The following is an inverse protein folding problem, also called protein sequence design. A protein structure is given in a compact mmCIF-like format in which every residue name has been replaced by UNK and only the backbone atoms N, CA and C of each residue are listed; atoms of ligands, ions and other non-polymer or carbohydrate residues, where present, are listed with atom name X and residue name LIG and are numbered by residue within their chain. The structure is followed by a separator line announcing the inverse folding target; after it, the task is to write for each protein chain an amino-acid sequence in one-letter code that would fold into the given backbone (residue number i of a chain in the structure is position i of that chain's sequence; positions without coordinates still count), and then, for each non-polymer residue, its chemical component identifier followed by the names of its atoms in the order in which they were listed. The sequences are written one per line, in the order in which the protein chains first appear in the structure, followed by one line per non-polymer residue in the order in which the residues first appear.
data_IF_174831549272
#
_entry.id   IF_174831549272
#
_cell.length_a   1.000
_cell.length_b   1.000
_cell.length_c   1.000
_cell.angle_alpha   90.00
_cell.angle_beta   90.00
_cell.angle_gamma   90.00
#
_symmetry.space_group_name_H-M   'P 1'
#
loop_
_entity.id
_entity.type
_entity.pdbx_description
1 polymer ?
#
# COMPACT_ATOMS: atom_id res chain seq x y z
N UNK A 1 -7.24 -1.78 -16.88
CA UNK A 1 -5.77 -2.15 -16.26
C UNK A 1 -5.45 -2.55 -15.02
N UNK A 2 -5.11 -3.75 -14.71
CA UNK A 2 -4.69 -4.09 -13.89
C UNK A 2 -3.81 -3.79 -13.44
N UNK A 3 -3.69 -3.21 -11.97
CA UNK A 3 -2.52 -2.71 -11.19
C UNK A 3 -1.80 -3.38 -10.60
N UNK A 4 -0.07 -3.23 -10.24
CA UNK A 4 0.70 -3.85 -9.62
C UNK A 4 0.57 -2.93 -8.57
N UNK A 5 1.16 -3.66 -7.32
CA UNK A 5 1.35 -2.72 -6.40
C UNK A 5 3.15 -2.78 -5.83
N UNK A 6 3.69 -2.30 -6.20
CA UNK A 6 5.13 -2.41 -6.02
C UNK A 6 5.93 -3.06 -4.88
N UNK A 7 5.04 -2.60 -3.80
CA UNK A 7 5.48 -3.03 -1.87
C UNK A 7 5.28 -4.56 -2.36
N UNK A 8 4.69 -5.37 -2.57
CA UNK A 8 4.17 -6.86 -2.99
C UNK A 8 5.39 -7.43 -3.86
N UNK A 9 6.14 -6.41 -4.35
CA UNK A 9 7.93 -7.31 -5.21
C UNK A 9 8.88 -6.67 -3.93
N UNK A 10 8.70 -5.81 -3.69
CA UNK A 10 9.60 -5.85 -2.49
C UNK A 10 9.84 -6.50 -1.28
N UNK A 11 9.05 -7.04 -1.09
CA UNK A 11 8.90 -8.34 -0.12
C UNK A 11 9.41 -9.59 -0.59
N UNK A 12 9.38 -9.68 -1.88
CA UNK A 12 10.22 -10.56 -2.49
C UNK A 12 11.60 -10.00 -3.43
N UNK A 13 12.62 -10.27 -2.12
CA UNK A 13 13.82 -9.41 -2.01
C UNK A 13 14.66 -10.48 -2.61
N UNK A 14 14.40 -11.54 -3.00
CA UNK A 14 15.36 -12.39 -3.41
C UNK A 14 15.57 -12.49 -5.09
N UNK A 15 14.58 -11.98 -5.48
CA UNK A 15 14.30 -11.61 -7.34
C UNK A 15 14.50 -10.39 -7.31
N UNK A 16 15.17 -9.76 -6.78
CA UNK A 16 15.65 -8.62 -7.32
C UNK A 16 16.72 -8.47 -7.97
N UNK A 17 17.09 -8.51 -9.56
CA UNK A 17 18.56 -8.50 -9.92
C UNK A 17 19.34 -6.95 -10.22
N UNK A 18 20.65 -7.18 -9.51
CA UNK A 18 21.30 -5.79 -9.70
C UNK A 18 22.06 -6.12 -11.32
N UNK A 19 21.99 -4.45 -11.38
CA UNK A 19 23.12 -4.62 -12.63
C UNK A 19 24.36 -5.16 -12.92
N UNK A 20 24.57 -5.96 -13.22
CA UNK A 20 25.82 -6.65 -13.26
C UNK A 20 27.24 -5.83 -13.14
N UNK A 21 27.49 -4.33 -13.98
CA UNK A 21 28.72 -3.56 -13.48
C UNK A 21 28.32 -3.17 -12.48
N UNK A 22 27.33 -3.66 -11.68
CA UNK A 22 27.01 -2.48 -10.29
C UNK A 22 28.28 -2.69 -9.43
N UNK A 23 29.50 -1.69 -9.00
CA UNK A 23 29.84 -1.83 -8.07
C UNK A 23 29.84 -1.54 -6.71
N UNK A 24 28.74 -0.87 -6.77
CA UNK A 24 28.23 -0.18 -5.38
C UNK A 24 27.82 -1.17 -4.12
N UNK A 25 27.02 -2.77 -4.85
CA UNK A 25 26.66 -3.09 -4.17
C UNK A 25 25.16 -3.51 -4.40
N UNK A 26 24.59 -4.14 -3.61
CA UNK A 26 23.22 -4.56 -4.43
C UNK A 26 21.82 -3.70 -3.32
N UNK A 27 20.64 -3.21 -4.08
CA UNK A 27 19.81 -3.00 -3.32
C UNK A 27 19.52 -3.70 -1.72
N UNK A 28 19.51 -2.13 -1.46
CA UNK A 28 19.12 -2.43 0.14
C UNK A 28 17.23 -2.37 0.52
N UNK A 29 17.06 -3.78 1.37
CA UNK A 29 15.72 -4.07 1.54
C UNK A 29 15.34 -3.93 3.14
N UNK A 30 14.85 -2.31 3.69
CA UNK A 30 14.59 -2.32 5.03
C UNK A 30 13.09 -1.81 5.37
N UNK A 31 12.54 -1.95 6.00
CA UNK A 31 10.98 -1.41 6.43
C UNK A 31 10.45 -1.51 5.62
N UNK A 32 10.14 -2.49 4.15
CA UNK A 32 9.48 -2.70 3.31
C UNK A 32 9.44 -0.82 2.02
N UNK A 33 11.16 -0.77 2.01
CA UNK A 33 11.81 0.13 1.29
C UNK A 33 12.80 -0.71 0.48
N UNK A 34 12.76 -0.29 -0.96
CA UNK A 34 13.68 -0.64 -1.48
C UNK A 34 14.73 0.42 -1.96
N UNK A 35 15.89 0.66 -1.45
CA UNK A 35 17.00 1.61 -1.43
C UNK A 35 18.01 0.93 -2.46
N UNK A 36 18.66 2.12 -3.24
CA UNK A 36 19.27 2.45 -4.27
C UNK A 36 20.53 3.87 -3.75
N UNK A 37 21.65 3.51 -3.66
CA UNK A 37 22.74 4.58 -2.72
C UNK A 37 23.88 4.62 -4.44
N UNK A 38 23.87 5.20 -5.36
CA UNK A 38 23.96 5.32 -6.24
C UNK A 38 25.78 6.74 -6.14
N UNK A 39 26.63 6.54 -5.42
CA UNK A 39 27.84 7.32 -5.45
C UNK A 39 28.50 7.85 -6.18
N UNK A 40 29.39 6.23 -6.89
CA UNK A 40 30.40 6.15 -8.06
C UNK A 40 30.11 5.85 -9.78
N UNK A 41 29.25 5.01 -9.38
CA UNK A 41 28.86 4.63 -10.37
C UNK A 41 26.82 4.54 -10.28
N UNK A 42 26.76 3.81 -11.74
CA UNK A 42 24.93 3.43 -11.58
C UNK A 42 24.60 2.38 -10.78
N UNK A 43 23.61 2.58 -9.92
CA UNK A 43 22.66 1.56 -9.09
C UNK A 43 21.33 1.41 -10.55
N UNK A 44 20.98 0.17 -10.32
CA UNK A 44 19.69 -0.57 -10.91
C UNK A 44 19.35 -1.51 -10.04
N UNK A 45 18.18 -1.71 -10.14
CA UNK A 45 17.66 -3.38 -10.20
C UNK A 45 16.09 -3.64 -10.51
N UNK A 46 16.22 -4.94 -11.26
CA UNK A 46 15.07 -5.33 -11.72
C UNK A 46 14.59 -6.50 -10.98
N UNK A 47 13.06 -6.54 -11.18
CA UNK A 47 12.15 -7.64 -10.27
C UNK A 47 12.83 -8.79 -11.36
N UNK A 48 12.76 -9.54 -11.12
CA UNK A 48 12.74 -10.76 -11.77
C UNK A 48 11.81 -12.03 -11.53
N UNK A 49 11.05 -12.16 -10.30
CA UNK A 49 10.17 -12.92 -9.99
C UNK A 49 9.04 -13.22 -11.34
N UNK A 50 8.40 -12.51 -12.20
CA UNK A 50 7.50 -12.49 -13.12
C UNK A 50 7.65 -11.41 -14.02
N UNK A 51 6.93 -11.79 -15.45
CA UNK A 51 7.05 -10.50 -16.36
C UNK A 51 5.40 -10.20 -16.52
N UNK A 52 5.35 -9.28 -17.42
CA UNK A 52 3.89 -8.29 -17.07
C UNK A 52 3.63 -8.13 -18.43
N UNK A 53 2.74 -8.04 -18.72
CA UNK A 53 2.32 -7.12 -20.15
C UNK A 53 0.45 -6.77 -19.83
N UNK A 54 0.57 -4.97 -20.02
CA UNK A 54 -0.30 -4.61 -20.24
C UNK A 54 -0.72 -3.97 -18.49
N UNK A 55 0.04 -3.94 -17.90
CA UNK A 55 -0.35 -3.32 -16.19
C UNK A 55 0.16 -1.93 -15.76
N UNK A 56 -0.25 -1.65 -15.32
CA UNK A 56 0.09 -0.12 -14.30
C UNK A 56 0.95 -0.68 -13.20
N UNK A 57 1.99 -0.50 -12.72
CA UNK A 57 2.64 -0.46 -11.11
C UNK A 57 2.38 0.95 -10.55
N UNK A 58 1.94 0.56 -9.16
CA UNK A 58 2.02 1.80 -8.30
C UNK A 58 2.70 1.57 -7.70
N UNK A 59 3.36 2.55 -6.79
CA UNK A 59 4.03 2.55 -5.48
C UNK A 59 4.43 4.42 -5.42
N UNK A 60 5.06 4.37 -4.11
CA UNK A 60 5.87 5.78 -3.76
C UNK A 60 6.95 5.52 -4.04
N UNK A 61 7.54 7.12 -4.42
CA UNK A 61 8.65 7.13 -4.64
C UNK A 61 9.40 8.17 -4.40
N UNK A 62 10.73 8.33 -3.90
CA UNK A 62 11.17 9.24 -3.36
C UNK A 62 12.84 9.13 -3.67
N UNK A 63 13.63 10.50 -4.70
CA UNK A 63 14.68 10.74 -4.62
C UNK A 63 15.41 11.86 -3.57
N UNK A 64 16.59 11.48 -3.63
CA UNK A 64 17.47 12.93 -3.01
C UNK A 64 18.34 12.79 -3.79
N UNK A 65 18.38 14.03 -4.41
CA UNK A 65 19.37 14.78 -5.27
C UNK A 65 20.60 15.63 -4.45
N UNK A 66 22.03 15.15 -4.41
CA UNK A 66 22.88 16.30 -3.84
C UNK A 66 22.94 17.16 -4.94
N UNK A 67 22.96 18.31 -3.73
CA UNK A 67 22.79 19.89 -3.97
C UNK A 67 23.93 20.23 -5.33
N UNK A 68 24.04 21.09 -6.32
CA UNK A 68 24.38 21.05 -7.33
C UNK A 68 24.62 20.16 -8.19
N UNK A 69 23.95 18.83 -8.36
CA UNK A 69 24.30 17.89 -9.13
C UNK A 69 23.06 17.27 -10.50
N UNK A 70 23.54 17.67 -11.49
CA UNK A 70 22.97 17.10 -12.33
C UNK A 70 22.11 15.62 -12.96
N UNK A 71 22.68 14.63 -11.25
CA UNK A 71 22.29 13.24 -11.56
C UNK A 71 20.47 13.15 -11.47
N UNK A 72 20.59 11.90 -11.40
CA UNK A 72 18.58 11.68 -11.60
C UNK A 72 18.79 10.02 -11.08
N UNK A 73 17.59 10.43 -10.84
CA UNK A 73 17.07 8.79 -10.65
C UNK A 73 15.80 8.56 -11.70
N UNK A 74 14.79 7.02 -11.21
CA UNK A 74 14.29 6.63 -12.08
C UNK A 74 13.70 5.18 -11.84
N UNK A 75 12.76 5.12 -12.89
CA UNK A 75 12.25 3.66 -12.68
C UNK A 75 11.35 3.15 -14.16
N UNK A 76 11.71 1.91 -14.68
CA UNK A 76 11.79 1.29 -15.54
C UNK A 76 10.88 -0.23 -16.05
N UNK A 77 10.23 0.03 -17.24
CA UNK A 77 9.82 -1.41 -18.19
C UNK A 77 10.84 -1.95 -18.46
N UNK A 78 11.28 -2.73 -18.02
CA UNK A 78 12.94 -3.61 -19.18
C UNK A 78 12.08 -5.02 -19.36
N UNK A 79 12.42 -4.38 -21.26
CA UNK A 79 11.84 -6.05 -22.16
C UNK A 79 13.10 -6.61 -22.07
N UNK A 80 14.45 -6.30 -21.98
CA UNK A 80 15.90 -6.93 -21.99
C UNK A 80 16.31 -7.66 -20.96
N UNK A 81 17.45 -7.78 -21.30
CA UNK A 81 18.20 -8.71 -19.95
C UNK A 81 18.22 -7.51 -18.50
N UNK A 82 17.70 -8.27 -17.32
CA UNK A 82 17.14 -7.93 -16.19
C UNK A 82 18.58 -7.29 -15.80
N UNK A 83 19.81 -7.75 -15.68
CA UNK A 83 21.23 -7.29 -15.70
C UNK A 83 21.72 -6.79 -15.96
N UNK A 84 21.63 -5.79 -17.16
CA UNK A 84 21.92 -4.99 -18.57
C UNK A 84 20.96 -3.54 -17.84
N UNK A 85 21.66 -2.45 -18.29
CA UNK A 85 21.34 -1.17 -18.08
C UNK A 85 20.35 -0.89 -18.89
N UNK A 86 19.00 -0.28 -18.42
CA UNK A 86 17.76 -0.24 -18.97
C UNK A 86 17.82 0.55 -20.24
N UNK A 87 18.64 1.41 -20.46
CA UNK A 87 18.83 2.30 -21.48
C UNK A 87 19.82 2.02 -22.85
N UNK A 88 20.70 0.82 -22.64
CA UNK A 88 21.50 -0.11 -23.60
C UNK A 88 20.69 -1.46 -23.85
N UNK A 89 19.39 -1.53 -23.88
CA UNK A 89 18.10 -2.37 -24.27
C UNK A 89 16.58 -1.78 -24.35
N UNK A 90 16.37 -2.78 -24.99
CA UNK A 90 15.04 -2.38 -24.85
C UNK A 90 13.86 -2.24 -23.65
N UNK A 91 13.79 -0.89 -23.60
CA UNK A 91 13.05 -0.96 -22.05
C UNK A 91 12.13 1.18 -22.45
N UNK A 92 11.22 0.92 -21.26
CA UNK A 92 10.88 2.35 -20.97
C UNK A 92 11.17 3.24 -19.99
N UNK A 93 11.66 3.54 -19.94
CA UNK A 93 12.52 4.47 -18.81
C UNK A 93 12.23 5.63 -18.58
N UNK A 94 11.42 6.23 -17.38
CA UNK A 94 11.26 7.55 -16.40
C UNK A 94 13.04 7.84 -15.86
N UNK A 95 12.82 9.08 -16.42
CA UNK A 95 13.96 10.04 -15.82
C UNK A 95 13.82 11.13 -15.30
N UNK A 96 13.57 11.14 -13.67
CA UNK A 96 13.75 12.12 -12.87
C UNK A 96 14.64 13.15 -12.46
N UNK A 97 14.81 14.27 -12.80
CA UNK A 97 15.91 15.00 -12.90
C UNK A 97 15.57 16.18 -11.98
N UNK A 98 16.22 17.65 -11.46
CA UNK A 98 16.38 18.02 -10.98
C UNK A 98 15.26 19.20 -10.93
N UNK A 99 15.01 19.45 -12.53
CA UNK A 99 14.11 20.50 -12.86
C UNK A 99 13.28 19.53 -14.07
N UNK A 100 13.27 18.45 -14.68
CA UNK A 100 12.39 18.26 -15.09
C UNK A 100 12.30 16.51 -15.05
N UNK A 101 10.97 15.75 -15.34
CA UNK A 101 11.13 14.49 -15.63
C UNK A 101 10.79 14.21 -17.46
N UNK A 102 11.49 12.88 -17.91
CA UNK A 102 11.09 12.42 -19.04
C UNK A 102 11.11 11.17 -19.34
N UNK A 103 10.08 10.67 -20.47
CA UNK A 103 9.70 9.29 -20.77
C UNK A 103 10.47 8.89 -21.79
N UNK A 104 11.11 8.29 -21.77
CA UNK A 104 12.23 7.63 -22.93
C UNK A 104 11.79 6.56 -23.28
N UNK A 105 11.93 6.23 -24.69
CA UNK A 105 11.68 4.47 -25.29
C UNK A 105 12.91 4.35 -26.50
N UNK A 106 12.88 3.28 -25.49
CA UNK A 106 14.53 2.18 -25.79
C UNK A 106 14.41 1.41 -26.60
N UNK A 107 14.66 0.95 -27.96
CA UNK A 107 14.91 -0.21 -29.09
C UNK A 107 16.68 -0.33 -29.30
N UNK A 108 17.01 -0.86 -27.86
CA UNK A 108 18.72 -0.67 -27.91
C UNK A 108 19.28 1.09 -27.33
N UNK A 109 20.40 1.00 -27.60
CA UNK A 109 21.23 2.33 -27.20
C UNK A 109 20.84 3.67 -27.69
N UNK A 110 20.13 3.77 -28.20
CA UNK A 110 19.21 4.99 -28.66
C UNK A 110 17.38 4.83 -28.14
N UNK A 111 17.10 6.38 -27.89
CA UNK A 111 15.89 5.92 -27.27
C UNK A 111 14.94 6.91 -28.92
N UNK A 112 14.00 5.78 -28.96
CA UNK A 112 13.02 5.98 -30.55
C UNK A 112 12.32 7.43 -30.14
N UNK A 113 11.75 7.53 -28.62
CA UNK A 113 10.71 8.52 -28.20
C UNK A 113 11.44 9.17 -26.72
N UNK A 114 11.25 10.42 -26.67
CA UNK A 114 11.69 11.21 -25.72
C UNK A 114 10.52 11.98 -25.45
N UNK A 115 9.74 12.23 -24.41
CA UNK A 115 8.81 13.09 -24.03
C UNK A 115 9.52 14.01 -22.59
N UNK A 116 9.05 15.17 -23.09
CA UNK A 116 9.63 15.99 -21.84
C UNK A 116 8.71 16.48 -20.53
N UNK A 117 8.80 17.01 -19.51
CA UNK A 117 7.63 17.40 -18.44
C UNK A 117 7.93 18.18 -17.57
N UNK A 118 7.86 19.71 -17.33
CA UNK A 118 8.40 20.49 -16.83
C UNK A 118 8.30 19.90 -15.00
N UNK A 119 7.34 18.84 -15.14
CA UNK A 119 7.13 18.69 -13.51
C UNK A 119 8.93 17.89 -13.15
N UNK A 120 8.97 18.29 -11.61
CA UNK A 120 10.00 18.05 -11.07
C UNK A 120 10.09 16.87 -10.09
N UNK A 121 10.64 16.13 -9.50
CA UNK A 121 10.84 15.61 -8.10
C UNK A 121 11.82 16.20 -6.70
N UNK A 122 10.91 17.00 -5.93
CA UNK A 122 11.81 17.63 -4.90
C UNK A 122 12.20 16.53 -4.19
N UNK A 123 13.54 17.05 -4.13
CA UNK A 123 14.63 16.06 -3.37
C UNK A 123 14.12 15.29 -1.96
N UNK A 124 14.17 14.75 -1.24
CA UNK A 124 14.18 14.34 -0.08
C UNK A 124 12.55 13.79 0.03
N UNK A 125 11.15 14.48 -0.94
CA UNK A 125 9.88 14.03 -0.99
C UNK A 125 9.49 12.95 -1.50
N UNK A 126 8.05 12.58 -0.68
CA UNK A 126 7.46 11.09 -0.83
C UNK A 126 6.91 11.72 -2.44
N UNK A 127 6.02 10.74 -3.38
CA UNK A 127 4.87 10.73 -4.45
C UNK A 127 4.69 9.60 -4.25
N UNK A 128 3.50 9.50 -4.75
CA UNK A 128 2.66 8.35 -5.04
C UNK A 128 2.23 7.99 -6.58
N UNK A 129 3.38 7.60 -7.37
CA UNK A 129 3.42 7.51 -8.62
C UNK A 129 2.58 6.22 -9.02
N UNK A 130 2.26 6.56 -10.22
CA UNK A 130 1.31 5.35 -11.10
C UNK A 130 2.38 5.26 -12.79
N UNK A 131 2.31 4.42 -13.27
CA UNK A 131 3.46 4.01 -14.60
C UNK A 131 3.36 2.78 -14.91
N UNK A 132 2.54 3.17 -16.41
CA UNK A 132 1.35 2.35 -16.86
C UNK A 132 2.40 1.86 -18.59
N UNK A 133 1.91 0.48 -19.20
CA UNK A 133 1.88 0.33 -20.02
C UNK A 133 1.21 -0.62 -20.36
N UNK A 134 0.55 -0.18 -21.75
CA UNK A 134 -0.77 -1.24 -22.06
C UNK A 134 -1.27 -0.99 -23.53
N UNK A 135 -1.80 -1.76 -24.01
CA UNK A 135 -2.71 -1.87 -25.46
C UNK A 135 -3.82 -1.00 -25.34
N UNK A 136 -4.08 0.50 -26.17
CA UNK A 136 -4.78 0.59 -26.25
C UNK A 136 -5.92 0.06 -26.83
N UNK A 137 -5.86 -0.37 -28.45
CA UNK A 137 -6.33 -1.50 -29.27
C UNK A 137 -5.37 -2.41 -30.23
N UNK A 138 -5.78 -2.92 -30.76
CA UNK A 138 -4.67 -3.92 -31.61
C UNK A 138 -3.73 -3.21 -32.42
N UNK A 139 -3.31 -2.00 -32.43
CA UNK A 139 -1.80 -1.46 -33.06
C UNK A 139 -1.06 -0.86 -32.25
N UNK A 140 -2.08 0.79 -31.15
CA UNK A 140 -2.09 1.10 -30.30
C UNK A 140 -0.92 0.67 -28.96
N UNK A 141 -0.36 1.81 -28.52
CA UNK A 141 -0.12 1.43 -27.32
C UNK A 141 0.29 2.74 -26.32
N UNK A 142 -0.21 2.87 -24.77
CA UNK A 142 -0.06 3.93 -24.23
C UNK A 142 0.79 3.74 -22.83
N UNK A 143 1.46 4.19 -23.27
CA UNK A 143 2.55 4.40 -21.94
C UNK A 143 2.20 6.08 -20.87
N UNK A 144 2.24 5.74 -19.68
CA UNK A 144 1.69 6.61 -18.98
C UNK A 144 2.31 6.79 -17.63
N UNK A 145 2.43 7.84 -17.11
CA UNK A 145 3.21 8.30 -15.84
C UNK A 145 2.03 9.46 -15.12
N UNK A 146 1.71 9.29 -13.92
CA UNK A 146 1.18 9.81 -13.07
C UNK A 146 1.24 9.90 -11.60
N UNK A 147 1.42 11.58 -11.69
CA UNK A 147 2.15 11.28 -9.73
C UNK A 147 1.11 12.71 -9.16
N UNK A 148 0.85 11.53 -7.80
CA UNK A 148 -0.11 12.28 -7.18
C UNK A 148 -1.27 12.27 -7.29
N UNK A 149 -1.58 11.64 -8.36
CA UNK A 149 -3.39 11.38 -8.40
C UNK A 149 -2.82 12.76 -10.42
N UNK A 150 -2.04 13.17 -10.49
CA UNK A 150 -2.17 14.00 -11.94
C UNK A 150 -0.88 13.32 -13.02
N UNK A 151 -1.94 13.11 -14.15
CA UNK A 151 -0.94 12.89 -15.44
C UNK A 151 0.08 13.56 -15.67
N UNK A 152 1.11 13.55 -15.91
CA UNK A 152 2.81 14.21 -16.24
C UNK A 152 2.71 14.18 -17.21
N UNK A 153 3.11 12.51 -17.75
CA UNK A 153 3.35 12.57 -19.13
C UNK A 153 2.53 11.03 -19.66
N UNK A 154 2.35 11.39 -20.87
CA UNK A 154 1.97 10.55 -21.98
C UNK A 154 2.51 10.24 -23.26
N UNK A 155 2.43 9.02 -24.04
CA UNK A 155 2.56 8.27 -25.40
C UNK A 155 1.68 7.76 -25.07
N UNK A 156 0.83 7.94 -26.67
CA UNK A 156 0.05 7.02 -26.98
C UNK A 156 0.45 6.98 -28.80
N UNK A 157 1.06 5.99 -29.45
CA UNK A 157 0.66 5.67 -31.12
C UNK A 157 0.53 3.97 -31.00
N UNK A 158 0.73 3.86 -32.45
CA UNK A 158 1.14 2.57 -33.09
C UNK A 158 2.35 2.61 -32.51
N UNK A 159 2.78 1.29 -31.96
CA UNK A 159 3.85 1.00 -31.69
C UNK A 159 4.31 -0.54 -31.80
N UNK A 160 4.33 -1.22 -32.80
CA UNK A 160 4.84 -2.69 -32.56
C UNK A 160 5.65 -3.25 -31.87
N UNK A 161 7.09 -2.35 -31.15
CA UNK A 161 7.76 -2.54 -30.36
C UNK A 161 7.26 -3.09 -28.80
N UNK A 162 6.02 -1.92 -28.53
CA UNK A 162 5.44 -1.60 -27.37
C UNK A 162 4.21 -2.58 -26.74
N UNK A 163 3.63 -3.32 -28.65
CA UNK A 163 1.88 -3.66 -27.99
C UNK A 163 2.15 -5.21 -27.83
N UNK A 164 1.44 -5.25 -26.87
CA UNK A 164 2.08 -6.88 -25.77
C UNK A 164 2.93 -6.86 -25.69
N UNK A 165 3.81 -6.36 -24.98
CA UNK A 165 5.29 -6.16 -24.53
C UNK A 165 5.24 -7.16 -23.53
N UNK A 166 6.23 -7.71 -23.29
CA UNK A 166 6.65 -8.49 -21.64
C UNK A 166 7.51 -7.74 -21.23
N UNK A 167 7.52 -7.67 -19.96
CA UNK A 167 8.76 -6.82 -19.89
C UNK A 167 8.75 -7.27 -17.78
N UNK A 168 9.51 -6.32 -17.28
CA UNK A 168 10.32 -5.95 -16.38
C UNK A 168 10.01 -5.00 -15.44
N UNK A 169 9.27 -5.07 -13.98
CA UNK A 169 9.72 -3.45 -13.43
C UNK A 169 10.75 -3.22 -12.54
N UNK A 170 11.64 -1.88 -12.74
CA UNK A 170 12.99 -1.75 -12.21
C UNK A 170 13.25 -0.12 -11.82
N UNK A 171 14.18 -0.31 -11.47
CA UNK A 171 14.16 0.86 -10.49
C UNK A 171 16.24 1.67 -10.73
N UNK A 172 16.52 2.90 -11.28
CA UNK A 172 17.46 3.00 -11.12
C UNK A 172 17.99 4.33 -10.43
N UNK A 173 19.16 4.38 -10.08
CA UNK A 173 19.65 6.00 -9.70
C UNK A 173 20.79 5.93 -10.48
N UNK A 174 21.44 7.03 -10.81
CA UNK A 174 22.71 7.73 -11.63
C UNK A 174 23.67 7.77 -10.38
N UNK A 175 25.27 8.44 -11.00
CA UNK A 175 26.25 8.24 -10.28
C UNK A 175 26.26 9.47 -9.57
N UNK A 176 26.97 10.18 -8.76
CA UNK A 176 26.92 11.47 -7.99
C UNK A 176 26.54 11.37 -6.67
N UNK A 177 25.98 10.52 -5.80
CA UNK A 177 24.98 10.24 -4.75
C UNK A 177 23.80 10.38 -4.81
N UNK A 178 23.39 10.58 -5.94
CA UNK A 178 21.98 10.05 -5.72
C UNK A 178 21.52 8.57 -5.09
N UNK A 179 20.65 9.26 -4.50
CA UNK A 179 19.69 8.03 -3.34
C UNK A 179 18.00 8.03 -4.33
N UNK A 180 17.75 6.93 -4.43
CA UNK A 180 16.35 6.59 -5.33
C UNK A 180 15.71 5.18 -3.64
N UNK A 181 14.65 5.66 -3.56
CA UNK A 181 14.10 4.70 -2.82
C UNK A 181 12.64 4.27 -3.42
N UNK A 182 12.18 3.34 -3.25
CA UNK A 182 10.95 2.61 -3.82
C UNK A 182 10.55 2.02 -2.77
N UNK A 183 8.52 1.95 -2.98
CA UNK A 183 7.92 1.16 -1.47
C UNK A 183 7.57 2.27 -0.82
N UNK A 184 5.92 2.34 -0.62
CA UNK A 184 5.45 2.80 0.42
C UNK A 184 5.94 1.94 1.71
N UNK A 185 6.52 3.16 3.22
CA UNK A 185 7.00 2.21 4.12
C UNK A 185 5.88 1.99 5.04
N UNK A 186 5.13 1.00 4.59
CA UNK A 186 4.11 0.35 4.76
C UNK A 186 3.84 -0.95 4.10
N UNK A 187 4.67 -2.03 4.93
CA UNK A 187 4.07 -3.54 4.45
C UNK A 187 2.31 -3.49 3.99
N UNK A 188 1.92 -3.73 3.06
CA UNK A 188 0.44 -3.41 2.98
C UNK A 188 0.03 -4.96 4.18
N UNK A 189 -0.43 -4.95 5.43
CA UNK A 189 -0.84 -5.90 6.06
C UNK A 189 -2.26 -6.38 5.64
N UNK A 190 -2.78 -6.85 5.24
CA UNK A 190 -4.21 -7.77 5.77
C UNK A 190 -4.64 -7.88 6.85
N UNK A 191 -5.57 -7.41 7.03
CA UNK A 191 -5.62 -7.21 8.82
C UNK A 191 -6.50 -8.68 9.25
N UNK A 192 -7.24 -9.57 8.03
CA UNK A 192 -7.38 -10.57 7.80
C UNK A 192 -6.78 -11.87 8.97
N UNK A 193 -5.29 -11.66 8.38
CA UNK A 193 -4.36 -12.64 9.20
C UNK A 193 -4.63 -12.31 10.73
N UNK A 194 -4.43 -10.86 11.04
CA UNK A 194 -4.30 -10.42 12.57
C UNK A 194 -5.57 -10.47 13.78
N UNK A 195 -7.17 -11.05 12.10
CA UNK A 195 -8.33 -11.58 12.41
C UNK A 195 -8.31 -12.81 13.00
N UNK A 196 -7.90 -13.42 12.00
CA UNK A 196 -7.68 -15.67 11.99
C UNK A 196 -6.48 -15.39 13.53
N UNK A 197 -5.72 -14.32 14.15
CA UNK A 197 -5.40 -14.66 15.22
C UNK A 197 -6.12 -14.17 16.45
N UNK A 198 -7.31 -14.88 16.28
CA UNK A 198 -7.93 -14.19 17.99
C UNK A 198 -7.68 -13.97 19.03
N UNK A 199 -7.20 -14.79 19.72
CA UNK A 199 -6.22 -14.69 20.93
C UNK A 199 -5.27 -13.62 21.23
N UNK A 200 -4.38 -12.88 20.32
CA UNK A 200 -3.63 -11.90 20.39
C UNK A 200 -4.70 -10.52 20.45
N UNK A 201 -6.13 -10.55 20.19
CA UNK A 201 -6.53 -9.25 20.42
C UNK A 201 -7.10 -8.61 21.94
N UNK A 202 -6.17 -7.81 22.31
CA UNK A 202 -6.45 -7.79 23.91
C UNK A 202 -7.54 -6.79 24.28
N UNK A 203 -8.56 -6.46 24.85
CA UNK A 203 -9.64 -6.15 25.62
C UNK A 203 -8.92 -4.85 26.61
N UNK A 204 -9.35 -3.36 26.34
CA UNK A 204 -9.20 -2.59 27.37
C UNK A 204 -10.03 -2.88 28.33
N UNK A 205 -9.92 -2.40 29.44
CA UNK A 205 -10.23 -3.04 30.92
C UNK A 205 -11.34 -2.40 31.38
N UNK A 206 -12.63 -2.57 31.46
CA UNK A 206 -13.92 -2.08 31.61
C UNK A 206 -14.41 -1.85 30.31
N UNK A 207 -14.16 -2.62 29.43
CA UNK A 207 -14.84 -2.76 27.69
C UNK A 207 -15.67 -4.05 27.54
N UNK A 208 -16.28 -4.09 26.35
CA UNK A 208 -16.89 -5.47 25.81
C UNK A 208 -15.44 -5.91 25.29
N UNK A 209 -15.43 -7.39 25.05
CA UNK A 209 -14.47 -8.16 24.00
C UNK A 209 -15.28 -8.37 22.79
N UNK A 210 -14.21 -8.51 22.07
CA UNK A 210 -14.60 -8.71 20.21
C UNK A 210 -15.26 -9.98 20.12
N UNK A 211 -15.80 -10.00 19.74
CA UNK A 211 -16.25 -11.28 19.02
C UNK A 211 -15.57 -11.83 17.57
N UNK A 212 -15.69 -12.84 17.61
CA UNK A 212 -15.12 -13.45 16.07
C UNK A 212 -16.11 -14.49 15.48
N UNK A 213 -16.67 -14.16 14.30
CA UNK A 213 -17.20 -14.53 13.48
C UNK A 213 -16.77 -14.68 11.76
N UNK A 214 -16.71 -15.58 11.17
CA UNK A 214 -16.16 -16.11 9.67
C UNK A 214 -15.72 -15.42 9.18
N UNK A 215 -14.55 -14.93 9.98
CA UNK A 215 -13.11 -14.15 10.19
C UNK A 215 -13.46 -12.87 10.01
N UNK A 216 -14.24 -12.19 10.77
CA UNK A 216 -14.93 -10.89 10.83
C UNK A 216 -13.99 -10.95 12.46
N UNK A 217 -14.06 -9.99 12.99
CA UNK A 217 -14.50 -9.61 13.85
C UNK A 217 -15.31 -8.21 14.29
N UNK A 218 -16.11 -8.34 15.54
CA UNK A 218 -17.39 -7.37 15.85
C UNK A 218 -16.95 -6.71 17.09
N UNK A 219 -17.03 -5.63 16.62
CA UNK A 219 -16.99 -4.41 18.23
C UNK A 219 -18.52 -4.12 18.17
N UNK A 220 -19.21 -4.38 19.35
CA UNK A 220 -20.57 -4.08 19.50
C UNK A 220 -20.37 -3.16 21.16
N UNK A 221 -21.33 -1.73 21.03
CA UNK A 221 -21.04 -1.33 22.13
C UNK A 221 -19.90 -0.44 22.46
N UNK A 222 -19.59 -0.42 24.12
CA UNK A 222 -18.08 -0.46 24.53
C UNK A 222 -16.71 -1.41 23.95
N UNK A 223 -16.78 -1.17 22.96
CA UNK A 223 -15.67 -2.00 23.03
C UNK A 223 -14.19 -1.51 22.48
N UNK A 224 -13.15 -1.83 22.88
CA UNK A 224 -12.12 -1.28 22.83
C UNK A 224 -11.03 -2.22 22.21
N UNK A 225 -10.11 -2.63 21.16
CA UNK A 225 -9.23 -3.70 21.63
C UNK A 225 -8.35 -3.65 20.66
N UNK A 226 -6.91 -4.04 20.94
CA UNK A 226 -5.87 -3.36 20.74
C UNK A 226 -5.13 -5.33 20.18
N UNK A 227 -4.55 -5.36 19.11
CA UNK A 227 -3.58 -6.33 18.42
C UNK A 227 -2.73 -6.59 19.07
N UNK A 228 -2.07 -7.55 20.08
CA UNK A 228 -0.83 -7.48 20.63
C UNK A 228 0.10 -8.54 19.91
N UNK A 229 -0.32 -9.68 18.97
CA UNK A 229 0.36 -10.72 18.22
C UNK A 229 2.00 -9.80 17.71
N UNK A 230 1.66 -8.42 17.53
CA UNK A 230 3.07 -7.98 16.50
C UNK A 230 2.54 -6.48 16.74
N UNK A 231 4.27 -5.61 17.04
CA UNK A 231 4.04 -4.52 16.66
C UNK A 231 4.19 -3.98 15.85
N UNK A 232 3.50 -2.80 15.09
CA UNK A 232 3.97 -2.19 13.64
C UNK A 232 4.54 -1.04 13.91
N UNK A 233 5.80 -0.84 12.95
CA UNK A 233 6.30 0.46 12.51
C UNK A 233 5.81 0.82 10.92
N UNK A 234 5.97 1.73 10.53
CA UNK A 234 5.83 2.35 9.13
C UNK A 234 4.43 1.12 8.38
N UNK A 235 3.54 1.41 9.16
CA UNK A 235 2.19 -0.06 8.28
C UNK A 235 1.03 1.10 8.10
N UNK A 236 0.46 0.59 6.95
CA UNK A 236 -0.47 0.61 6.02
C UNK A 236 -1.59 -0.41 6.32
N UNK A 237 -2.49 -0.81 6.98
CA UNK A 237 -3.34 -1.66 7.03
C UNK A 237 -4.53 -1.72 5.89
N UNK A 238 -4.88 -2.96 5.19
CA UNK A 238 -5.79 -2.95 4.31
C UNK A 238 -7.16 -3.68 4.52
N UNK A 239 -8.12 -3.39 5.10
CA UNK A 239 -9.23 -4.45 5.58
C UNK A 239 -10.70 -3.82 5.10
N UNK A 240 -11.70 -4.63 4.89
CA UNK A 240 -13.05 -4.23 4.75
C UNK A 240 -13.72 -3.90 6.13
N UNK A 241 -14.19 -2.66 6.66
CA UNK A 241 -14.50 -1.72 7.03
C UNK A 241 -15.98 -1.51 7.14
N UNK A 242 -16.94 -2.25 7.91
CA UNK A 242 -18.77 -1.49 8.34
C UNK A 242 -18.97 -0.60 9.35
N UNK A 243 -19.72 0.21 9.42
CA UNK A 243 -20.40 0.60 10.32
C UNK A 243 -21.77 0.57 10.83
N UNK A 244 -22.29 0.62 11.77
CA UNK A 244 -23.30 0.58 11.82
C UNK A 244 -23.84 1.54 12.99
N UNK A 245 -24.61 2.32 12.88
CA UNK A 245 -25.30 3.72 13.97
C UNK A 245 -26.67 2.84 14.25
N UNK A 246 -27.07 3.18 15.63
CA UNK A 246 -28.76 3.44 16.25
C UNK A 246 -28.88 4.76 15.46
N UNK A 247 -30.25 5.42 15.52
CA UNK A 247 -30.25 6.61 15.55
C UNK A 247 -30.14 7.08 16.59
N UNK A 248 -30.36 7.24 17.96
CA UNK A 248 -29.63 7.43 19.09
C UNK A 248 -28.27 7.90 19.55
N UNK A 249 -27.32 6.61 18.79
CA UNK A 249 -26.15 6.71 18.76
C UNK A 249 -25.38 7.61 18.04
N UNK A 250 -26.49 7.69 16.77
CA UNK A 250 -25.85 8.83 15.59
C UNK A 250 -26.39 10.14 16.59
N UNK A 251 -26.80 10.59 16.69
CA UNK A 251 -27.68 11.34 17.46
C UNK A 251 -26.79 12.45 18.80
N UNK A 252 -26.18 11.28 19.55
CA UNK A 252 -25.24 11.54 20.19
C UNK A 252 -23.80 11.70 19.91
N UNK A 253 -23.56 11.33 18.62
CA UNK A 253 -22.28 11.85 18.22
C UNK A 253 -21.30 10.57 18.55
N UNK A 254 -21.59 9.52 18.73
CA UNK A 254 -20.79 8.28 19.19
C UNK A 254 -20.02 7.77 17.92
N UNK A 255 -19.18 6.47 17.74
CA UNK A 255 -17.93 6.56 17.35
C UNK A 255 -17.60 5.24 17.01
N UNK A 256 -16.99 5.24 15.70
CA UNK A 256 -16.12 3.69 15.22
C UNK A 256 -14.62 4.38 15.08
N UNK A 257 -14.20 2.98 15.66
CA UNK A 257 -13.03 4.20 15.39
C UNK A 257 -12.07 2.99 15.61
N UNK A 258 -10.31 3.48 14.66
CA UNK A 258 -9.43 2.89 14.55
C UNK A 258 -7.86 3.74 14.83
N UNK A 259 -6.93 3.16 15.48
CA UNK A 259 -5.93 3.51 16.11
C UNK A 259 -4.70 2.91 15.66
N UNK A 260 -3.23 3.44 15.73
CA UNK A 260 -2.27 3.12 16.14
C UNK A 260 -2.12 3.49 17.47
N UNK A 261 -1.38 3.05 19.13
CA UNK A 261 -1.10 3.28 19.47
C UNK A 261 0.21 2.56 20.13
N UNK A 262 1.31 3.30 20.89
CA UNK A 262 2.38 2.80 21.01
C UNK A 262 2.32 2.36 22.86
N UNK A 263 1.48 2.80 23.55
CA UNK A 263 1.38 2.80 24.67
C UNK A 263 0.91 1.34 25.12
N UNK A 264 0.58 0.45 24.39
CA UNK A 264 0.14 -0.48 24.34
C UNK A 264 -1.38 -1.16 23.39
N UNK A 265 -1.15 -2.84 23.62
CA UNK A 265 -2.61 -2.70 22.91
C UNK A 265 -3.98 -3.11 23.84
N UNK A 266 -3.33 -2.79 25.58
CA UNK A 266 -4.81 -2.72 26.22
C UNK A 266 -4.63 -1.26 26.83
N UNK A 267 -4.43 -0.39 26.09
CA UNK A 267 -4.71 1.09 26.84
C UNK A 267 -5.24 1.73 25.92
N UNK A 268 -5.98 3.03 26.01
CA UNK A 268 -6.64 3.83 25.10
C UNK A 268 -5.93 4.46 24.45
N UNK A 269 -6.25 4.88 23.11
CA UNK A 269 -5.14 5.83 21.60
C UNK A 269 -4.95 7.21 22.53
N UNK A 270 -5.53 7.69 23.12
CA UNK A 270 -5.26 8.76 23.55
C UNK A 270 -4.35 9.54 25.09
N UNK A 271 -3.94 8.66 25.63
CA UNK A 271 -3.30 8.08 26.82
C UNK A 271 -2.22 7.79 26.74
N UNK A 272 -1.22 7.94 24.87
CA UNK A 272 0.22 7.54 24.63
C UNK A 272 0.07 8.28 23.38
N UNK A 273 1.34 7.93 22.61
CA UNK A 273 1.64 8.77 21.43
C UNK A 273 1.33 7.27 20.54
N UNK A 274 0.22 8.44 19.12
CA UNK A 274 -0.51 7.35 18.28
C UNK A 274 -1.06 8.36 17.68
N UNK A 275 -1.69 7.80 16.56
CA UNK A 275 -2.95 7.99 15.64
C UNK A 275 -4.61 7.68 16.12
N UNK A 276 -5.61 8.02 16.53
CA UNK A 276 -6.75 7.82 16.16
C UNK A 276 -8.05 8.83 15.03
N UNK A 277 -8.73 7.56 14.48
CA UNK A 277 -9.82 7.62 13.53
C UNK A 277 -10.63 7.51 14.20
N UNK A 278 -11.87 8.72 14.85
CA UNK A 278 -13.29 8.38 15.21
C UNK A 278 -14.26 8.86 13.72
N UNK A 279 -14.90 7.42 13.23
CA UNK A 279 -15.55 7.74 12.48
C UNK A 279 -17.26 7.91 12.47
N UNK A 280 -17.80 8.89 12.74
CA UNK A 280 -18.96 9.41 13.16
C UNK A 280 -20.18 9.02 11.91
N UNK A 281 -21.61 9.66 11.93
CA UNK A 281 -22.18 9.59 11.56
C UNK A 281 -22.37 11.01 10.47
N UNK A 282 -21.51 12.10 10.87
CA UNK A 282 -22.12 13.42 10.56
C UNK A 282 -20.47 14.16 10.42
N UNK A 283 -19.49 13.30 10.93
CA UNK A 283 -17.64 13.95 10.54
C UNK A 283 -16.85 12.49 11.05
N UNK A 284 -15.99 12.43 10.27
CA UNK A 284 -14.56 11.59 10.24
C UNK A 284 -13.97 12.86 10.97
N UNK A 285 -13.08 12.25 12.01
CA UNK A 285 -12.28 12.78 12.88
C UNK A 285 -10.73 11.97 12.70
N UNK A 286 -9.51 12.64 12.15
CA UNK A 286 -8.02 12.46 12.65
C UNK A 286 -7.73 13.21 13.68
N UNK A 287 -7.00 12.37 14.98
CA UNK A 287 -6.39 12.95 16.20
C UNK A 287 -5.45 12.12 15.89
N UNK A 288 -4.10 13.25 16.15
CA UNK A 288 -2.52 13.06 16.69
C UNK A 288 -2.52 12.89 18.18
N UNK A 289 -2.00 11.66 19.09
CA UNK A 289 -1.93 12.24 20.41
C UNK A 289 -0.37 11.67 20.45
N UNK A 290 0.42 12.95 21.75
CA UNK A 290 1.97 12.64 21.71
C UNK A 290 1.80 12.61 23.08
N UNK A 291 2.41 12.08 23.66
CA UNK A 291 2.27 12.01 25.32
C UNK A 291 1.00 12.16 26.33
N UNK A 292 -0.03 11.35 25.16
CA UNK A 292 -1.53 11.97 25.70
C UNK A 292 -1.97 13.49 25.58
N UNK A 293 -1.07 14.21 25.04
CA UNK A 293 -1.73 15.14 24.77
C UNK A 293 -1.82 14.97 22.89
N UNK A 294 -3.24 15.68 22.79
CA UNK A 294 -3.79 15.63 21.41
C UNK A 294 -3.05 17.26 20.77
N UNK A 295 -2.14 16.84 19.87
CA UNK A 295 -1.16 17.72 19.19
C UNK A 295 -1.56 18.11 17.98
N UNK A 296 -2.94 17.62 17.23
CA UNK A 296 -3.27 17.93 16.00
C UNK A 296 -4.62 17.13 16.06
N UNK A 297 -5.33 17.74 15.25
CA UNK A 297 -7.07 17.34 15.27
C UNK A 297 -7.32 17.71 13.96
N UNK A 298 -8.08 17.21 12.55
CA UNK A 298 -8.03 17.18 11.20
C UNK A 298 -9.67 16.27 11.23
N UNK A 299 -10.94 17.38 10.68
CA UNK A 299 -12.08 16.86 10.32
C UNK A 299 -12.47 16.61 9.01
N UNK A 300 -13.05 15.87 8.72
CA UNK A 300 -14.09 15.61 6.90
C UNK A 300 -15.08 15.19 7.37
N UNK A 301 -15.97 16.14 6.44
CA UNK A 301 -17.31 16.05 6.63
C UNK A 301 -18.14 15.89 5.15
N UNK A 302 -16.88 15.96 3.78
CA UNK A 302 -17.52 15.99 2.32
C UNK A 302 -17.64 14.38 1.99
N UNK A 303 -17.22 13.58 2.40
CA UNK A 303 -16.61 11.92 2.35
C UNK A 303 -16.70 10.88 3.77
N UNK A 304 -18.40 11.28 3.81
CA UNK A 304 -18.86 10.62 5.35
C UNK A 304 -18.82 9.14 4.44
N UNK A 305 -19.12 8.14 5.65
CA UNK A 305 -19.28 6.50 5.15
C UNK A 305 -20.52 6.65 5.72
N UNK A 306 -21.20 5.55 4.53
CA UNK A 306 -22.70 5.12 4.75
C UNK A 306 -22.75 4.36 5.95
N UNK A 307 -23.90 4.63 6.99
CA UNK A 307 -24.22 3.51 7.55
C UNK A 307 -24.51 1.92 7.08
N UNK A 308 -23.88 1.14 7.84
CA UNK A 308 -24.29 -0.62 6.81
C UNK A 308 -23.93 -0.95 5.58
N UNK A 309 -22.97 0.02 4.61
CA UNK A 309 -22.08 -0.15 3.90
C UNK A 309 -21.13 -0.45 4.36
N UNK A 310 -20.70 -1.81 3.43
CA UNK A 310 -19.09 -2.04 3.57
C UNK A 310 -18.28 -1.49 2.72
N UNK A 311 -16.89 -0.78 3.53
CA UNK A 311 -15.61 0.24 2.54
C UNK A 311 -14.69 -1.23 2.45
N UNK A 312 -14.02 -0.57 1.55
CA UNK A 312 -12.64 -1.30 1.34
C UNK A 312 -11.27 -0.14 2.17
N UNK A 313 -11.12 -0.08 3.43
CA UNK A 313 -10.58 0.74 4.28
C UNK A 313 -8.68 0.41 4.03
N UNK A 314 -8.18 1.53 3.71
CA UNK A 314 -6.87 1.76 4.13
C UNK A 314 -6.47 2.90 5.24
N UNK A 315 -5.77 2.46 6.17
CA UNK A 315 -5.17 3.15 7.69
C UNK A 315 -4.00 3.04 7.99
N UNK A 316 -3.22 3.94 8.38
CA UNK A 316 -1.98 3.56 8.98
C UNK A 316 -1.01 5.11 8.97
N UNK A 317 0.34 4.49 9.32
CA UNK A 317 1.17 5.85 8.90
C UNK A 317 2.37 5.58 8.64
N UNK A 318 3.55 6.35 7.84
CA UNK A 318 4.75 5.51 7.57
C UNK A 318 5.70 7.26 7.79
N UNK A 319 7.12 7.21 7.68
CA UNK A 319 8.16 7.94 7.57
C UNK A 319 8.18 8.34 6.36
N UNK A 320 8.33 9.49 6.07
CA UNK A 320 8.13 10.19 4.47
C UNK A 320 10.14 10.44 4.29
N UNK A 321 10.50 10.66 5.04
CA UNK A 321 11.50 11.24 5.44
C UNK A 321 12.61 11.17 7.02
N UNK A 322 13.57 11.81 7.31
CA UNK A 322 14.26 11.45 8.42
C UNK A 322 13.15 12.24 9.82
N UNK A 323 12.36 13.05 9.22
CA UNK A 323 11.25 14.13 10.93
C UNK A 323 10.06 13.93 10.36
N UNK A 324 9.46 13.76 8.97
CA UNK A 324 7.99 13.59 8.24
C UNK A 324 7.82 12.41 8.58
N UNK A 325 6.04 12.35 8.91
CA UNK A 325 5.31 11.18 8.94
C UNK A 325 4.22 11.42 8.33
N UNK A 326 3.49 10.60 7.19
CA UNK A 326 2.33 10.14 6.54
C UNK A 326 1.50 9.68 7.61
N UNK A 327 0.57 10.05 7.57
CA UNK A 327 -0.33 9.63 8.03
C UNK A 327 -2.13 9.43 6.66
N UNK A 328 -2.14 8.37 6.17
CA UNK A 328 -3.27 7.74 5.13
C UNK A 328 -4.60 7.16 6.21
N UNK A 329 -5.51 7.99 5.26
CA UNK A 329 -7.05 6.67 5.46
C UNK A 329 -7.56 7.02 3.82
N UNK A 330 -8.17 6.02 3.62
CA UNK A 330 -8.99 5.96 2.84
C UNK A 330 -9.87 4.88 2.36
N UNK A 331 -11.37 4.65 1.56
CA UNK A 331 -12.71 4.31 1.92
C UNK A 331 -13.04 4.50 0.29
N UNK A 332 -12.91 2.76 0.38
CA UNK A 332 -12.60 2.88 -1.32
C UNK A 332 -12.12 3.26 -2.49
N UNK A 333 -10.52 3.24 -2.38
CA UNK A 333 -9.90 4.57 -2.67
C UNK A 333 -10.07 6.13 -2.52
N UNK A 334 -11.12 6.59 -2.26
CA UNK A 334 -11.72 7.92 -1.97
C UNK A 334 -10.84 8.15 -0.63
N UNK A 335 -9.79 8.82 -0.82
CA UNK A 335 -8.85 9.46 0.18
C UNK A 335 -10.17 10.56 1.41
N UNK A 336 -10.08 9.83 2.92
CA UNK A 336 -10.55 10.68 3.92
C UNK A 336 -9.37 11.83 4.53
N UNK A 337 -8.14 10.93 4.77
CA UNK A 337 -7.24 12.35 5.19
C UNK A 337 -6.05 11.24 4.08
N UNK A 338 -4.80 12.61 4.10
CA UNK A 338 -3.61 12.46 3.32
C UNK A 338 -2.58 13.23 3.78
N UNK A 339 -2.21 13.32 5.36
CA UNK A 339 -1.61 14.01 6.22
C UNK A 339 0.12 13.92 6.28
N UNK A 340 1.18 14.94 6.01
CA UNK A 340 2.09 14.59 5.99
C UNK A 340 2.58 16.01 7.60
N UNK A 341 2.82 15.26 8.57
CA UNK A 341 3.23 15.84 10.12
C UNK A 341 4.71 15.79 9.85
N UNK A 342 5.29 16.63 10.70
CA UNK A 342 6.82 16.87 11.28
C UNK A 342 6.58 16.20 12.79
N UNK A 343 6.95 15.23 13.07
CA UNK A 343 6.61 14.76 14.24
C UNK A 343 7.76 14.23 14.81
N UNK A 344 8.34 14.54 15.99
CA UNK A 344 10.11 13.35 16.28
C UNK A 344 9.39 11.86 17.19
N UNK A 345 8.04 12.12 17.56
CA UNK A 345 7.51 11.38 18.52
C UNK A 345 6.74 10.21 17.56
N UNK A 346 6.32 10.55 16.27
CA UNK A 346 6.03 9.33 15.90
C UNK A 346 6.43 9.21 14.67
N UNK A 347 7.22 9.45 14.27
CA UNK A 347 8.81 9.29 13.53
C UNK A 347 8.99 7.54 14.05
N UNK A 348 9.33 6.82 13.06
CA UNK A 348 9.49 5.08 13.61
C UNK A 348 8.60 4.78 14.61
N UNK A 349 7.70 5.92 15.15
CA UNK A 349 6.84 5.01 16.26
C UNK A 349 6.84 3.34 15.73
N UNK A 350 6.65 2.47 17.35
CA UNK A 350 6.18 1.21 16.91
C UNK A 350 5.44 1.15 17.86
N UNK A 351 3.85 0.65 17.30
CA UNK A 351 2.68 0.48 18.23
C UNK A 351 2.12 -0.24 17.82
N UNK A 352 1.07 -0.52 18.40
CA UNK A 352 -0.15 -1.63 18.26
C UNK A 352 -1.24 -1.37 17.70
N UNK A 353 -1.82 -1.75 16.73
CA UNK A 353 -3.10 -1.30 16.09
C UNK A 353 -4.34 -1.91 16.53
N UNK A 354 -5.35 -1.09 16.54
CA UNK A 354 -6.95 -1.47 17.34
C UNK A 354 -8.12 -0.81 16.71
N UNK A 355 -8.98 -1.35 16.60
CA UNK A 355 -10.49 -0.62 16.94
C UNK A 355 -11.37 -0.33 17.88
N UNK A 356 -12.27 0.12 17.85
CA UNK A 356 -13.30 0.89 18.96
C UNK A 356 -14.63 0.82 18.36
N UNK A 357 -15.40 0.42 19.00
CA UNK A 357 -16.95 1.17 18.77
C UNK A 357 -16.96 1.56 20.21
N UNK A 358 -17.68 3.04 20.28
CA UNK A 358 -17.12 4.22 21.66
C UNK A 358 -18.75 3.35 22.76
N UNK A 359 -19.46 3.44 22.10
CA UNK A 359 -20.86 2.94 23.14
C UNK A 359 -21.90 2.62 22.48
N UNK A 360 -23.21 1.95 23.54
CA UNK A 360 -24.09 1.46 22.94
C UNK A 360 -25.01 2.13 21.39
N UNK A 361 -25.23 1.10 20.93
CA UNK A 361 -25.62 1.44 19.55
C UNK A 361 -24.38 1.42 18.36
N UNK A 362 -23.41 1.35 18.64
CA UNK A 362 -22.45 1.28 18.11
C UNK A 362 -22.10 -0.02 17.55
N UNK A 363 -21.82 -0.64 16.03
CA UNK A 363 -21.55 -1.51 15.99
C UNK A 363 -20.17 -1.42 14.78
N UNK A 364 -18.85 -2.12 15.09
CA UNK A 364 -18.41 -2.06 13.95
C UNK A 364 -17.89 -3.43 13.72
N UNK A 365 -17.75 -4.01 12.31
CA UNK A 365 -16.92 -4.95 11.72
C UNK A 365 -15.82 -4.91 10.81
N UNK A 366 -14.96 -5.35 11.24
CA UNK A 366 -13.59 -5.69 10.77
C UNK A 366 -13.20 -6.90 9.61
N UNK A 367 -12.58 -7.17 8.88
CA UNK A 367 -12.24 -8.02 7.76
C UNK A 367 -12.88 -8.20 6.55
N UNK A 368 -12.76 -9.74 5.95
CA UNK A 368 -13.59 -9.80 4.98
C UNK A 368 -14.98 -10.16 5.25
N UNK A 369 -15.94 -9.89 4.52
CA UNK A 369 -17.24 -10.10 4.57
C UNK A 369 -17.09 -11.80 4.22
N UNK A 370 -17.14 -12.76 4.96
CA UNK A 370 -16.82 -13.99 4.09
C UNK A 370 -15.27 -14.28 3.61
N UNK A 371 -14.74 -15.26 4.12
CA UNK A 371 -13.62 -16.13 2.94
C UNK A 371 -14.17 -16.04 1.75
N UNK A 372 -13.63 -15.70 1.31
CA UNK A 372 -13.31 -16.69 -0.38
C UNK A 372 -12.99 -18.37 0.44
N UNK A 373 -13.88 -18.92 0.54
CA UNK A 373 -13.40 -20.29 0.67
C UNK A 373 -13.07 -20.83 -0.61
N UNK A 374 -12.14 -21.40 -1.23
CA UNK A 374 -11.76 -21.77 -2.12
C UNK A 374 -12.71 -23.74 -2.64
N UNK A 375 -13.74 -23.08 -3.01
CA UNK A 375 -14.67 -24.54 -2.83
C UNK A 375 -13.46 -25.64 -3.40
N UNK A 376 -12.67 -25.62 -4.35
CA UNK A 376 -11.78 -26.55 -4.71
C UNK A 376 -10.78 -27.45 -3.27
N UNK A 377 -10.57 -26.12 -2.45
CA UNK A 377 -10.28 -26.99 -1.26
C UNK A 377 -11.03 -28.19 -0.06
N UNK A 378 -12.12 -27.37 -0.23
CA UNK A 378 -12.99 -28.24 0.15
C UNK A 378 -13.48 -29.63 -0.06
N UNK A 379 -13.48 -29.81 -1.46
CA UNK A 379 -14.03 -31.36 -2.78
C UNK A 379 -12.43 -31.46 -2.46
N UNK A 380 -11.52 -31.77 -2.27
CA UNK A 380 -10.47 -32.26 -1.83
C UNK A 380 -10.41 -32.95 -0.58
N UNK A 381 -11.37 -32.07 0.19
CA UNK A 381 -11.31 -32.52 1.67
C UNK A 381 -12.29 -34.11 1.88
N UNK A 382 -12.64 -34.95 1.13
CA UNK A 382 -13.83 -35.50 0.53
C UNK A 382 -14.11 -36.30 2.13
N UNK A 383 -13.28 -36.74 2.59
CA UNK A 383 -13.69 -37.25 4.07
C UNK A 383 -14.29 -36.73 4.97
N UNK A 384 -14.40 -35.31 5.07
CA UNK A 384 -15.14 -34.12 5.27
C UNK A 384 -16.49 -33.99 5.20
N UNK A 385 -16.67 -34.49 3.90
CA UNK A 385 -18.27 -34.31 4.13
C UNK A 385 -19.13 -35.25 4.24
N UNK A 386 -20.38 -35.19 4.79
CA UNK A 386 -21.49 -36.12 5.05
C UNK A 386 -22.96 -35.78 4.59
N UNK A 387 -23.31 -37.26 4.18
CA UNK A 387 -24.44 -36.88 3.81
C UNK A 387 -25.28 -36.69 4.68
N UNK A 388 -26.37 -35.47 4.71
CA UNK A 388 -27.66 -35.56 5.53
C UNK A 388 -28.61 -36.45 4.90
N UNK A 389 -29.45 -36.69 3.52
CA UNK A 389 -30.12 -37.46 3.15
C UNK A 389 -29.55 -37.78 1.41
N UNK A 390 -30.30 -38.83 0.67
CA UNK A 390 -29.94 -39.22 -0.36
C UNK A 390 -28.94 -39.96 -0.49
N UNK A 391 -28.42 -39.77 -1.72
CA UNK A 391 -26.95 -40.34 -2.11
C UNK A 391 -25.92 -39.45 -1.78
N UNK A 392 -24.97 -40.41 -1.57
CA UNK A 392 -23.50 -39.58 -0.99
C UNK A 392 -23.01 -39.12 -2.51
N UNK A 393 -22.60 -37.52 -1.87
CA UNK A 393 -21.83 -37.37 -3.18
C UNK A 393 -20.60 -37.94 -3.60
N UNK A 394 -20.19 -37.76 -5.05
CA UNK A 394 -19.78 -38.14 -5.95
C UNK A 394 -18.51 -37.26 -5.74
N UNK A 395 -17.38 -37.83 -5.64
CA UNK A 395 -15.74 -36.82 -6.07
C UNK A 395 -15.29 -37.32 -7.23
N UNK A 396 -14.76 -36.42 -8.24
CA UNK A 396 -14.07 -36.99 -9.81
C UNK A 396 -13.63 -35.91 -9.94
N UNK A 397 -12.26 -36.06 -10.11
CA UNK A 397 -11.41 -35.28 -11.39
C UNK A 397 -11.01 -33.64 -10.18
N UNK A 398 -11.42 -33.34 -9.25
CA UNK A 398 -11.36 -31.96 -8.19
C UNK A 398 -12.80 -31.69 -8.48
N UNK A 399 -14.03 -32.39 -8.68
CA UNK A 399 -15.38 -32.06 -8.45
C UNK A 399 -16.26 -32.51 -8.02
N UNK A 400 -17.08 -31.75 -7.07
CA UNK A 400 -18.12 -32.89 -6.34
C UNK A 400 -19.45 -32.70 -7.21
N UNK A 401 -20.03 -34.15 -7.44
CA UNK A 401 -21.33 -34.03 -7.92
C UNK A 401 -22.78 -34.48 -6.44
N UNK A 402 -23.88 -34.32 -7.06
CA UNK A 402 -24.99 -34.42 -5.72
C UNK A 402 -25.66 -35.14 -6.59
#
# INVERSE_FOLDING_TARGET
TDVIEIDALIEDTENWTPYSGNKEGKPTFVGGKLTLNATSAYQTSCYTGRTYTNKTFLFDYQQTLPEGNDSWGGFYFNMGDAADLPYSQKCILVVAKADQTELQIYDGANPLVMKVSKFAFESGKTYRVEFGLYDVNSTDVRAVLTVDGKEILSYEAENEYLHSAKGRFGVVAAPNGMDVTLGSVGTKLTIDSLIDDETNWKTITNTFAPKFIASKMLLNGKSYTGYAGEKFTNRVLHFKYRLTFSEDAAAAGEWGGLYFNAGGAEVYPWTGTGILACIKSDVIELQVYEDGTRTKFLTNTENLLDSSKTYRMTFGMYDVNSTDVRIVMTADDVTLFDETITSAKLHSLTGYFGASASDAGVRAELGSLGNKINVSTLVRSEGSWKTYTGNAPEFKDGSLSI
#
